data_IF_514277567061
#
_entry.id   IF_514277567061
#
_cell.length_a   1.000
_cell.length_b   1.000
_cell.length_c   1.000
_cell.angle_alpha   90.00
_cell.angle_beta   90.00
_cell.angle_gamma   90.00
#
_symmetry.space_group_name_H-M   'P 1'
#
loop_
_entity.id
_entity.type
_entity.pdbx_description
1 polymer ?
#
# COMPACT_ATOMS: atom_id res chain seq x y z
N UNK A 1 22.59 -5.71 6.49
CA UNK A 1 21.81 -5.20 5.11
C UNK A 1 20.21 -5.62 5.49
N UNK A 2 19.45 -4.47 5.55
CA UNK A 2 18.42 -4.61 6.29
C UNK A 2 17.20 -4.83 4.89
N UNK A 3 16.75 -5.83 4.57
CA UNK A 3 15.88 -6.42 3.99
C UNK A 3 14.32 -5.91 4.67
N UNK A 4 13.77 -5.05 4.28
CA UNK A 4 12.75 -4.46 5.26
C UNK A 4 11.21 -5.74 4.70
N UNK A 5 10.76 -6.13 5.45
CA UNK A 5 9.50 -6.61 4.98
C UNK A 5 8.38 -6.59 4.21
N UNK A 6 8.78 -5.41 3.81
CA UNK A 6 7.88 -4.88 3.16
C UNK A 6 7.93 -5.26 1.31
N UNK A 7 8.90 -6.08 0.94
CA UNK A 7 9.09 -6.46 -0.20
C UNK A 7 8.13 -8.25 -0.21
N UNK A 8 7.17 -8.26 0.04
CA UNK A 8 6.61 -9.66 -0.09
C UNK A 8 5.36 -9.01 -1.11
N UNK A 9 5.19 -7.48 -1.46
CA UNK A 9 4.08 -7.31 -2.70
C UNK A 9 4.64 -5.77 -3.03
N UNK A 10 5.35 -5.77 -2.66
CA UNK A 10 6.71 -4.57 -3.58
C UNK A 10 6.76 -5.14 -4.73
N UNK A 11 7.36 -6.40 -4.57
CA UNK A 11 7.55 -6.51 -6.45
C UNK A 11 6.62 -6.42 -7.40
N UNK A 12 5.49 -6.90 -6.63
CA UNK A 12 3.70 -7.54 -7.57
C UNK A 12 3.44 -5.96 -7.81
N UNK A 13 3.00 -5.08 -6.65
CA UNK A 13 2.97 -3.81 -7.16
C UNK A 13 3.92 -2.80 -8.56
N UNK A 14 5.25 -3.15 -7.99
CA UNK A 14 5.96 -2.23 -8.97
C UNK A 14 5.60 -3.17 -10.30
N UNK A 15 5.75 -4.16 -10.51
CA UNK A 15 5.82 -5.00 -12.08
C UNK A 15 4.31 -4.87 -12.77
N UNK A 16 3.37 -4.04 -12.18
CA UNK A 16 2.07 -3.90 -12.53
C UNK A 16 2.05 -2.41 -12.81
N UNK A 17 2.88 -1.42 -12.00
CA UNK A 17 3.34 -0.12 -12.33
C UNK A 17 4.10 -0.34 -13.52
N UNK A 18 5.22 -0.81 -13.56
CA UNK A 18 5.96 -1.32 -14.86
C UNK A 18 5.32 -1.82 -16.30
N UNK A 19 4.69 -2.57 -16.16
CA UNK A 19 3.79 -3.06 -17.20
C UNK A 19 2.40 -2.14 -17.79
N UNK A 20 1.95 -1.63 -16.74
CA UNK A 20 1.79 -0.18 -17.29
C UNK A 20 2.00 0.92 -18.12
N UNK A 21 3.01 1.14 -17.42
CA UNK A 21 4.04 2.16 -18.19
C UNK A 21 4.82 1.72 -19.34
N UNK A 22 5.02 0.27 -19.19
CA UNK A 22 5.20 -0.50 -21.11
C UNK A 22 4.27 -0.11 -22.10
N UNK A 23 2.92 -0.38 -21.43
CA UNK A 23 1.33 -0.50 -22.42
C UNK A 23 1.23 1.19 -22.94
N UNK A 24 1.32 1.94 -21.87
CA UNK A 24 1.36 3.36 -22.25
C UNK A 24 2.41 3.69 -23.46
N UNK A 25 3.32 3.25 -23.34
CA UNK A 25 4.42 3.99 -23.82
C UNK A 25 4.15 3.32 -25.51
N UNK A 26 3.71 2.04 -25.46
CA UNK A 26 3.72 0.98 -26.60
C UNK A 26 2.72 1.78 -27.31
N UNK A 27 1.42 2.28 -26.55
CA UNK A 27 0.16 2.93 -27.14
C UNK A 27 0.85 4.56 -27.32
N UNK A 28 1.53 5.29 -27.11
CA UNK A 28 2.16 6.40 -27.54
C UNK A 28 3.26 6.33 -28.58
N UNK A 29 3.28 5.48 -29.18
CA UNK A 29 4.60 4.91 -30.14
C UNK A 29 5.80 5.69 -29.55
N UNK A 30 6.18 5.74 -28.26
CA UNK A 30 7.53 5.89 -27.84
C UNK A 30 7.62 6.94 -27.20
N UNK A 31 6.59 8.03 -27.32
CA UNK A 31 6.04 8.98 -26.84
C UNK A 31 6.15 9.43 -25.22
N UNK A 32 7.42 10.01 -25.15
CA UNK A 32 7.87 9.78 -23.52
C UNK A 32 7.00 11.32 -22.81
N UNK A 33 6.51 12.23 -23.61
CA UNK A 33 6.30 13.28 -23.37
C UNK A 33 4.25 13.24 -23.11
N UNK A 34 4.15 11.77 -23.45
CA UNK A 34 2.36 12.02 -23.00
C UNK A 34 2.53 11.43 -22.00
N UNK A 35 0.66 12.43 -21.24
CA UNK A 35 0.85 11.38 -20.12
C UNK A 35 0.10 10.11 -19.87
N UNK A 36 0.57 9.36 -18.94
CA UNK A 36 -0.07 8.37 -18.63
C UNK A 36 -1.19 8.62 -17.27
N UNK A 37 -2.54 8.14 -17.64
CA UNK A 37 -3.63 7.43 -16.63
C UNK A 37 -3.48 6.55 -16.30
N UNK A 38 -3.57 6.13 -14.76
CA UNK A 38 -3.63 6.08 -13.77
C UNK A 38 -4.97 5.18 -13.11
N UNK A 39 -5.71 4.68 -13.64
CA UNK A 39 -7.00 4.16 -12.64
C UNK A 39 -6.61 3.49 -11.42
N UNK A 40 -5.91 4.48 -10.79
CA UNK A 40 -6.49 4.04 -9.06
C UNK A 40 -8.04 3.87 -9.01
N UNK A 41 -8.85 2.89 -8.92
CA UNK A 41 -10.02 2.57 -8.35
C UNK A 41 -9.81 2.90 -6.65
N UNK A 42 -9.61 3.92 -6.45
CA UNK A 42 -9.34 4.69 -5.07
C UNK A 42 -11.00 4.68 -4.60
N UNK A 43 -11.57 3.69 -4.62
CA UNK A 43 -13.43 4.19 -3.75
C UNK A 43 -13.24 4.83 -2.95
N UNK A 44 -13.63 6.29 -2.64
CA UNK A 44 -12.72 7.13 -1.45
C UNK A 44 -14.18 6.23 -0.38
N UNK A 45 -13.61 5.87 0.81
CA UNK A 45 -14.36 4.91 1.73
C UNK A 45 -15.15 6.33 2.13
N UNK A 46 -16.07 6.41 1.71
CA UNK A 46 -17.57 6.72 2.14
C UNK A 46 -17.28 6.52 4.27
N UNK A 47 -17.56 7.30 5.29
CA UNK A 47 -18.06 6.98 6.81
C UNK A 47 -16.43 7.50 7.41
N UNK A 48 -17.06 8.70 8.28
CA UNK A 48 -15.98 9.23 9.32
C UNK A 48 -15.76 8.41 10.37
N UNK A 49 -15.22 7.39 9.81
CA UNK A 49 -14.83 6.46 11.22
C UNK A 49 -12.95 6.91 11.23
N UNK A 50 -12.76 7.48 12.82
CA UNK A 50 -11.77 7.63 13.41
C UNK A 50 -10.60 6.76 12.80
N UNK A 51 -9.34 7.54 12.77
CA UNK A 51 -8.48 6.67 12.23
C UNK A 51 -7.77 5.46 13.54
N UNK A 52 -7.78 4.45 13.39
CA UNK A 52 -8.15 3.74 14.83
C UNK A 52 -6.57 3.25 15.42
N UNK A 53 -5.24 3.87 14.74
CA UNK A 53 -4.21 3.83 15.49
C UNK A 53 -3.34 2.51 14.47
N UNK A 54 -2.31 3.19 14.10
CA UNK A 54 -1.15 2.39 12.99
C UNK A 54 -1.27 0.80 12.85
N UNK A 55 -1.94 0.56 14.29
CA UNK A 55 -1.60 -1.23 14.36
C UNK A 55 -2.94 -2.10 14.25
N UNK A 56 -4.05 -1.62 14.30
CA UNK A 56 -5.29 -1.63 14.28
C UNK A 56 -5.43 -1.49 12.81
N UNK A 57 -4.82 -0.35 12.30
CA UNK A 57 -4.85 0.10 10.84
C UNK A 57 -4.15 -1.35 9.88
N UNK A 58 -3.09 -1.75 9.97
CA UNK A 58 -1.99 -3.06 9.61
C UNK A 58 -3.26 -4.13 9.82
N UNK A 59 -3.54 -4.40 10.98
CA UNK A 59 -4.67 -5.50 11.39
C UNK A 59 -5.70 -5.59 10.04
N UNK A 60 -6.84 -4.33 10.14
CA UNK A 60 -7.60 -4.55 9.49
C UNK A 60 -7.46 -4.89 7.88
N UNK A 61 -6.74 -4.28 7.50
CA UNK A 61 -5.76 -4.07 5.93
C UNK A 61 -5.19 -5.31 5.23
N UNK A 62 -4.47 -6.01 6.05
CA UNK A 62 -4.55 -8.07 6.10
C UNK A 62 -5.78 -8.66 6.53
N UNK A 63 -6.61 -8.61 7.29
CA UNK A 63 -7.44 -9.28 7.02
C UNK A 63 -9.08 -8.99 6.19
N UNK A 64 -8.82 -8.06 5.50
CA UNK A 64 -9.40 -7.87 4.38
C UNK A 64 -9.46 -8.23 3.26
N UNK A 65 -7.85 -9.00 3.43
CA UNK A 65 -7.42 -9.59 2.26
C UNK A 65 -6.99 -10.96 2.76
N UNK A 66 -8.14 -11.37 3.52
CA UNK A 66 -7.93 -12.63 3.58
C UNK A 66 -6.81 -13.65 3.99
N UNK A 67 -5.77 -12.54 5.09
CA UNK A 67 -4.44 -12.81 5.54
C UNK A 67 -4.61 -13.86 6.53
N UNK A 68 -4.21 -15.27 6.95
CA UNK A 68 -4.38 -15.61 8.36
C UNK A 68 -4.10 -14.71 9.51
N UNK A 69 -4.70 -15.23 10.48
CA UNK A 69 -4.61 -13.87 11.91
C UNK A 69 -3.52 -14.31 12.56
N UNK A 70 -2.84 -15.40 12.40
CA UNK A 70 -1.47 -15.53 13.25
C UNK A 70 -0.58 -15.63 12.86
N UNK A 71 -0.60 -15.06 10.98
CA UNK A 71 0.38 -14.49 10.26
C UNK A 71 0.39 -12.93 10.70
N UNK A 72 -0.78 -12.09 11.02
CA UNK A 72 -0.70 -10.60 11.08
C UNK A 72 -0.04 -10.44 12.46
N UNK A 73 -0.40 -11.01 13.01
CA UNK A 73 0.06 -10.97 14.89
C UNK A 73 1.53 -11.42 14.46
N UNK A 74 2.24 -11.98 13.69
CA UNK A 74 3.58 -12.47 13.72
C UNK A 74 4.41 -11.23 13.16
N UNK A 75 3.68 -10.84 11.93
CA UNK A 75 3.90 -9.51 11.14
C UNK A 75 3.88 -8.32 12.55
N UNK A 76 2.97 -8.35 13.00
CA UNK A 76 2.66 -6.89 14.42
C UNK A 76 3.42 -6.95 15.27
N UNK A 77 4.15 -8.37 15.76
CA UNK A 77 5.49 -8.74 16.35
C UNK A 77 6.50 -8.27 16.20
N UNK A 78 6.54 -8.79 14.75
CA UNK A 78 7.89 -8.12 13.36
C UNK A 78 8.41 -6.71 13.87
N UNK A 79 7.15 -5.86 14.22
CA UNK A 79 7.60 -4.74 14.07
C UNK A 79 7.65 -3.46 15.24
N UNK A 80 8.85 -3.28 15.48
CA UNK A 80 9.27 -2.35 16.53
C UNK A 80 8.46 -1.28 16.87
N UNK A 81 8.34 -0.97 18.13
CA UNK A 81 7.40 0.41 18.20
C UNK A 81 7.49 1.46 17.94
N UNK A 82 9.35 1.74 17.75
CA UNK A 82 9.79 2.92 17.00
C UNK A 82 9.31 3.14 15.59
N UNK A 83 9.47 1.85 15.36
CA UNK A 83 8.75 1.96 13.52
C UNK A 83 7.45 2.13 13.47
N UNK A 84 6.49 1.58 14.52
CA UNK A 84 5.21 1.43 14.77
C UNK A 84 4.95 3.71 14.71
N UNK A 85 5.60 4.27 15.45
CA UNK A 85 5.07 5.64 15.38
C UNK A 85 5.79 6.46 14.41
N UNK A 86 6.88 5.77 13.86
CA UNK A 86 7.43 6.77 12.10
C UNK A 86 6.16 6.59 10.93
N UNK A 87 5.84 5.32 11.16
CA UNK A 87 4.69 4.96 9.97
C UNK A 87 3.29 5.68 10.51
N UNK A 88 2.89 5.74 11.89
CA UNK A 88 1.56 6.37 12.16
C UNK A 88 1.73 7.46 11.30
N UNK A 89 2.15 8.72 11.58
CA UNK A 89 1.70 9.64 10.83
C UNK A 89 1.36 9.44 9.27
N UNK A 90 2.30 8.49 8.46
CA UNK A 90 1.75 8.60 7.33
C UNK A 90 0.64 7.70 7.01
N UNK A 91 0.35 6.68 7.65
CA UNK A 91 -0.73 5.74 7.90
C UNK A 91 -2.18 7.18 8.10
N UNK A 92 -1.81 8.07 8.97
CA UNK A 92 -3.00 8.63 9.54
C UNK A 92 -3.58 9.37 8.44
N UNK A 93 -2.64 9.98 7.92
CA UNK A 93 -2.90 10.99 6.45
C UNK A 93 -3.00 10.26 5.75
N UNK A 94 -2.78 8.69 5.42
CA UNK A 94 -3.55 7.93 4.05
C UNK A 94 -5.19 7.46 4.22
N UNK A 95 -5.11 7.83 5.78
CA UNK A 95 -6.57 7.29 6.03
C UNK A 95 -7.85 7.94 5.53
N UNK A 96 -7.45 9.30 5.73
CA UNK A 96 -8.25 10.28 5.21
C UNK A 96 -8.40 10.65 3.45
N UNK A 97 -7.63 9.45 2.63
CA UNK A 97 -7.07 9.73 1.65
C UNK A 97 -7.46 8.11 1.01
N UNK A 98 -8.13 7.19 1.72
CA UNK A 98 -8.54 6.11 1.48
C UNK A 98 -9.89 5.93 1.25
#
# INVERSE_FOLDING_TARGET
>A
MAACPAIKYGWAHTKVLERAKFLALLNSKGNYNKEMVVTAEATPSPVEIPYPGCRDYIRETYARRSFPEEGIAGILASISEQTLKQYDCAYKAWWYFA
#
